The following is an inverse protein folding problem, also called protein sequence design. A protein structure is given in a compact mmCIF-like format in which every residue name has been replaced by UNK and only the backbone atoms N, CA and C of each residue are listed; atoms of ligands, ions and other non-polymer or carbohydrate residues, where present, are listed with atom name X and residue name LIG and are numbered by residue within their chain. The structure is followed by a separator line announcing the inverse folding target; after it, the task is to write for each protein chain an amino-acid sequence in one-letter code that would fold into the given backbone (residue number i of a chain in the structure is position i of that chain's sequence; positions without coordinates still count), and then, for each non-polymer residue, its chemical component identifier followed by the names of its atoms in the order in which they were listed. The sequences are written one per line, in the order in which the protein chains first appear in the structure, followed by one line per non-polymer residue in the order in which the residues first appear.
data_IF_636214377611
#
_entry.id   IF_636214377611
#
_cell.length_a   1.000
_cell.length_b   1.000
_cell.length_c   1.000
_cell.angle_alpha   90.00
_cell.angle_beta   90.00
_cell.angle_gamma   90.00
#
_symmetry.space_group_name_H-M   'P 1'
#
loop_
_entity.id
_entity.type
_entity.pdbx_description
1 polymer ?
#
# COMPACT_ATOMS: atom_id res chain seq x y z
N UNK A 1 32.10 13.04 -22.00
CA UNK A 1 30.75 13.04 -21.70
C UNK A 1 30.11 12.48 -22.42
N UNK A 2 29.99 11.94 -23.71
CA UNK A 2 29.12 10.55 -24.42
C UNK A 2 29.27 9.35 -24.08
N UNK A 3 30.54 9.19 -24.05
CA UNK A 3 30.64 7.62 -23.24
C UNK A 3 30.03 7.17 -22.03
N UNK A 4 29.59 7.91 -20.76
CA UNK A 4 28.97 7.99 -19.76
C UNK A 4 27.50 7.69 -19.90
N UNK A 5 26.81 8.41 -20.84
CA UNK A 5 25.82 8.30 -21.28
C UNK A 5 24.86 7.36 -21.96
N UNK A 6 25.97 6.60 -22.69
CA UNK A 6 25.90 5.61 -23.76
C UNK A 6 26.20 4.52 -22.50
N UNK A 7 26.87 4.36 -21.56
CA UNK A 7 26.60 3.36 -20.83
C UNK A 7 25.39 3.03 -19.75
N UNK A 8 24.27 4.26 -19.62
CA UNK A 8 23.93 4.58 -18.58
C UNK A 8 22.64 4.20 -19.53
N UNK A 9 22.34 4.71 -20.78
CA UNK A 9 21.25 4.00 -21.47
C UNK A 9 21.16 2.54 -21.66
N UNK A 10 22.58 2.07 -21.35
CA UNK A 10 22.41 0.22 -21.82
C UNK A 10 22.47 -0.55 -20.46
N UNK A 11 22.65 0.20 -19.11
CA UNK A 11 22.39 -0.24 -17.88
C UNK A 11 20.71 -0.52 -17.99
N UNK A 12 19.96 0.94 -18.26
CA UNK A 12 18.61 1.07 -18.14
C UNK A 12 17.76 0.33 -18.69
N UNK A 13 18.39 -0.07 -20.34
CA UNK A 13 17.85 -1.12 -21.10
C UNK A 13 18.00 -2.34 -20.64
N UNK A 14 19.17 -2.89 -19.99
CA UNK A 14 19.48 -3.86 -19.35
C UNK A 14 18.26 -4.51 -18.03
N UNK A 15 18.31 -3.49 -17.41
CA UNK A 15 17.39 -3.26 -16.20
C UNK A 15 16.12 -3.42 -16.24
N UNK A 16 15.42 -2.63 -17.11
CA UNK A 16 13.94 -2.76 -18.00
C UNK A 16 13.87 -4.13 -18.49
N UNK A 17 14.82 -4.84 -19.45
CA UNK A 17 14.82 -5.99 -19.83
C UNK A 17 14.42 -7.40 -18.69
N UNK A 18 14.74 -6.98 -17.50
CA UNK A 18 15.00 -7.75 -16.74
C UNK A 18 13.93 -7.41 -15.48
N UNK A 19 13.15 -6.43 -15.52
CA UNK A 19 12.40 -5.86 -14.44
C UNK A 19 11.44 -6.98 -13.30
N UNK A 20 10.57 -7.88 -14.38
CA UNK A 20 10.12 -8.65 -13.16
C UNK A 20 11.31 -9.49 -12.23
N UNK A 21 12.58 -9.99 -13.05
CA UNK A 21 13.66 -10.97 -12.35
C UNK A 21 13.64 -10.04 -10.95
N UNK A 22 14.22 -8.62 -11.20
CA UNK A 22 14.23 -7.69 -10.25
C UNK A 22 13.13 -7.44 -8.93
N UNK A 23 11.84 -7.70 -9.62
CA UNK A 23 10.98 -7.68 -8.34
C UNK A 23 10.69 -8.79 -7.69
N UNK A 24 10.81 -10.24 -8.41
CA UNK A 24 10.91 -11.69 -7.87
C UNK A 24 11.78 -11.30 -7.04
N UNK A 25 13.21 -11.03 -7.32
CA UNK A 25 13.97 -11.68 -6.27
C UNK A 25 14.22 -10.58 -5.61
N UNK A 26 13.39 -9.33 -5.29
CA UNK A 26 13.18 -8.13 -4.50
C UNK A 26 12.23 -8.55 -3.43
N UNK A 27 11.14 -9.63 -3.69
CA UNK A 27 10.03 -10.18 -2.88
C UNK A 27 10.74 -11.18 -2.41
N UNK A 28 11.61 -12.30 -2.70
CA UNK A 28 12.29 -13.38 -2.68
C UNK A 28 13.30 -12.91 -1.46
N UNK A 29 13.95 -11.82 -1.46
CA UNK A 29 14.75 -11.39 -0.42
C UNK A 29 13.93 -11.03 0.93
N UNK A 30 13.02 -9.96 0.75
CA UNK A 30 11.86 -9.75 1.23
C UNK A 30 10.92 -10.85 2.74
N UNK A 31 10.82 -11.99 1.68
CA UNK A 31 10.02 -12.86 1.79
C UNK A 31 10.97 -13.62 3.22
N UNK A 32 12.30 -13.69 2.95
CA UNK A 32 13.43 -14.47 3.41
C UNK A 32 14.34 -13.72 4.69
N UNK A 33 13.69 -12.01 4.61
CA UNK A 33 14.14 -11.66 5.72
C UNK A 33 13.21 -11.84 6.58
N UNK A 34 11.71 -12.04 6.39
CA UNK A 34 10.64 -11.93 7.47
C UNK A 34 10.73 -13.64 7.62
N UNK A 35 11.19 -14.45 7.35
CA UNK A 35 11.32 -15.80 7.60
C UNK A 35 12.47 -15.90 8.92
N UNK A 36 13.57 -14.98 8.59
CA UNK A 36 14.78 -15.30 8.99
C UNK A 36 14.27 -14.50 10.92
N UNK A 37 14.18 -12.97 10.50
CA UNK A 37 13.77 -12.51 11.27
C UNK A 37 12.03 -11.86 11.39
N UNK A 38 10.99 -12.67 11.96
CA UNK A 38 9.94 -12.27 11.59
C UNK A 38 9.51 -11.10 12.40
N UNK A 39 8.87 -9.86 12.09
CA UNK A 39 8.55 -9.27 12.16
C UNK A 39 6.97 -9.04 12.82
N UNK A 40 6.73 -8.14 13.76
CA UNK A 40 5.72 -8.45 14.66
C UNK A 40 4.26 -7.56 13.64
N UNK A 41 3.54 -7.73 13.30
CA UNK A 41 2.68 -6.83 12.50
C UNK A 41 1.49 -6.38 13.48
N UNK A 42 1.93 -5.23 14.33
CA UNK A 42 1.43 -4.93 15.26
C UNK A 42 0.10 -4.13 14.96
N UNK A 43 -0.23 -3.24 14.39
CA UNK A 43 -1.10 -2.89 13.21
C UNK A 43 -2.97 -3.92 12.53
N UNK A 44 -2.07 -5.09 12.32
CA UNK A 44 -3.05 -6.01 11.17
C UNK A 44 -3.37 -6.73 12.53
N UNK A 45 -3.13 -6.95 13.86
CA UNK A 45 -3.64 -7.06 14.98
C UNK A 45 -4.61 -6.75 15.67
N UNK A 46 -4.63 -5.04 15.26
CA UNK A 46 -5.31 -3.84 15.73
C UNK A 46 -6.73 -4.29 14.75
N UNK A 47 -6.30 -3.89 13.76
CA UNK A 47 -7.54 -4.47 12.76
C UNK A 47 -8.11 -5.73 12.91
N UNK A 48 -7.58 -7.17 12.63
CA UNK A 48 -8.04 -8.02 12.82
C UNK A 48 -8.96 -8.37 14.21
N UNK A 49 -8.11 -7.87 15.28
CA UNK A 49 -8.69 -8.09 16.56
C UNK A 49 -9.82 -7.31 17.06
N UNK A 50 -9.71 -6.07 16.54
CA UNK A 50 -10.72 -5.71 16.28
C UNK A 50 -12.29 -5.70 15.50
N UNK A 51 -11.92 -6.24 14.18
CA UNK A 51 -13.34 -6.35 13.49
C UNK A 51 -14.51 -7.26 14.46
N UNK A 52 -14.22 -8.61 14.99
CA UNK A 52 -15.26 -8.98 15.97
C UNK A 52 -15.93 -8.34 16.72
N UNK A 53 -15.61 -7.15 17.33
CA UNK A 53 -16.46 -6.70 18.47
C UNK A 53 -16.98 -5.16 17.19
N UNK A 54 -17.02 -4.99 15.97
CA UNK A 54 -17.84 -4.39 15.38
C UNK A 54 -19.55 -3.83 15.72
N UNK A 55 -20.06 -5.19 15.52
CA UNK A 55 -21.91 -5.13 16.06
C UNK A 55 -22.00 -5.32 18.18
N UNK A 56 -20.88 -5.71 19.19
CA UNK A 56 -21.30 -5.97 20.04
C UNK A 56 -21.19 -4.39 20.89
N UNK A 57 -20.82 -3.21 20.87
CA UNK A 57 -21.04 -1.42 20.94
C UNK A 57 -19.22 -1.98 21.43
N UNK A 58 -18.63 -2.72 21.80
CA UNK A 58 -17.08 -2.78 22.40
C UNK A 58 -16.28 -2.63 21.70
N UNK A 59 -16.46 -1.95 20.45
CA UNK A 59 -15.06 -1.99 19.19
C UNK A 59 -14.48 -0.69 19.59
N UNK A 60 -14.40 0.16 20.28
CA UNK A 60 -13.33 1.26 20.89
C UNK A 60 -13.13 0.90 22.12
N UNK A 61 -13.61 -0.43 22.83
CA UNK A 61 -12.79 -1.18 23.83
C UNK A 61 -11.40 -1.62 23.71
N UNK A 62 -11.53 -2.58 22.33
CA UNK A 62 -10.68 -3.10 22.50
C UNK A 62 -9.22 -2.41 21.83
N UNK A 63 -8.01 -3.45 22.60
CA UNK A 63 -6.92 -2.81 22.67
C UNK A 63 -5.87 -3.83 22.30
N UNK A 64 -4.73 -3.76 21.23
CA UNK A 64 -3.90 -4.72 21.72
C UNK A 64 -2.91 -4.59 22.43
N UNK A 65 -1.91 -4.81 23.32
CA UNK A 65 -1.16 -4.91 24.16
C UNK A 65 0.08 -5.31 23.97
N UNK A 66 1.29 -4.70 23.16
CA UNK A 66 2.61 -4.46 22.93
C UNK A 66 3.59 -4.40 23.85
N UNK A 67 3.70 -3.60 25.13
CA UNK A 67 5.04 -3.54 25.91
C UNK A 67 5.66 -2.57 25.18
N UNK A 68 6.79 -1.66 26.47
CA UNK A 68 7.42 -0.59 25.82
C UNK A 68 7.82 -0.61 24.51
N UNK A 69 8.06 0.51 23.98
CA UNK A 69 7.54 2.14 24.08
C UNK A 69 5.76 2.36 24.22
N UNK A 70 5.32 2.14 23.23
CA UNK A 70 3.92 1.82 23.07
C UNK A 70 3.00 0.57 23.86
N UNK A 71 2.66 0.91 25.23
CA UNK A 71 2.21 -0.11 25.78
C UNK A 71 0.68 -0.98 25.22
N UNK A 72 -0.09 -0.29 24.58
CA UNK A 72 -0.87 -0.37 24.47
C UNK A 72 -1.62 0.50 22.50
N UNK A 73 -2.15 -0.43 22.13
CA UNK A 73 -2.45 0.00 20.44
C UNK A 73 -4.27 -0.08 20.37
N UNK A 74 -5.28 1.02 20.64
CA UNK A 74 -6.35 1.14 20.63
C UNK A 74 -6.80 0.56 19.37
N UNK A 75 -7.72 0.46 18.80
CA UNK A 75 -8.60 0.55 17.71
C UNK A 75 -9.43 1.81 17.90
N UNK A 76 -8.56 2.62 16.64
CA UNK A 76 -8.64 4.17 15.89
C UNK A 76 -8.91 4.50 15.15
N UNK A 77 -9.89 3.42 14.06
CA UNK A 77 -9.85 3.49 13.08
C UNK A 77 -11.81 3.80 13.02
N UNK A 78 -12.19 4.28 11.99
CA UNK A 78 -13.65 4.47 11.23
C UNK A 78 -14.15 2.60 11.66
N UNK A 79 -15.47 2.65 12.16
CA UNK A 79 -16.31 1.11 11.79
C UNK A 79 -16.43 0.71 11.21
N UNK A 80 -15.81 1.70 9.34
CA UNK A 80 -16.01 1.02 8.29
C UNK A 80 -14.89 0.11 7.75
N UNK A 81 -13.70 0.43 8.61
CA UNK A 81 -12.58 -0.22 8.23
C UNK A 81 -12.47 -1.97 9.20
N UNK A 82 -13.37 -1.81 10.67
CA UNK A 82 -13.98 -3.44 10.88
C UNK A 82 -14.63 -3.79 10.06
N UNK A 83 -15.32 -3.69 9.39
CA UNK A 83 -16.55 -4.30 8.30
C UNK A 83 -15.19 -4.41 7.20
N UNK A 84 -14.47 -4.07 6.65
CA UNK A 84 -13.85 -4.67 5.87
C UNK A 84 -12.85 -5.70 6.51
N UNK A 85 -12.28 -5.71 7.23
CA UNK A 85 -11.48 -6.40 8.02
C UNK A 85 -12.15 -7.59 8.76
N UNK A 86 -13.72 -7.71 8.39
CA UNK A 86 -13.96 -8.71 9.03
C UNK A 86 -14.08 -10.14 8.40
N UNK A 87 -13.55 -10.06 7.05
CA UNK A 87 -13.36 -11.20 6.52
C UNK A 87 -12.11 -11.78 6.59
N UNK A 88 -10.90 -10.84 7.31
CA UNK A 88 -9.55 -11.57 7.90
C UNK A 88 -9.84 -12.12 9.02
N UNK A 89 -10.74 -11.20 9.85
CA UNK A 89 -10.72 -12.02 11.14
C UNK A 89 -11.03 -13.58 11.34
N UNK A 90 -11.62 -14.17 10.51
CA UNK A 90 -12.12 -15.02 10.19
C UNK A 90 -11.09 -15.94 9.13
N UNK A 91 -10.15 -15.33 8.69
CA UNK A 91 -8.50 -16.55 8.52
C UNK A 91 -7.77 -17.06 9.74
N UNK A 92 -6.97 -18.17 9.26
CA UNK A 92 -6.01 -18.44 10.44
C UNK A 92 -5.32 -17.52 9.90
N UNK A 93 -4.24 -17.25 11.44
CA UNK A 93 -3.43 -15.92 11.34
C UNK A 93 -2.55 -16.01 10.31
N UNK A 94 -1.75 -17.31 9.73
CA UNK A 94 -0.46 -16.85 8.62
C UNK A 94 -0.94 -16.73 7.38
N UNK A 95 -2.35 -17.64 7.38
CA UNK A 95 -3.07 -17.17 6.39
C UNK A 95 -3.13 -15.95 5.72
N UNK A 96 -3.83 -14.92 7.12
CA UNK A 96 -4.43 -13.57 6.94
C UNK A 96 -2.83 -12.73 6.34
N UNK A 97 -1.85 -13.31 7.10
CA UNK A 97 -1.03 -12.23 7.24
C UNK A 97 0.21 -12.30 5.86
N UNK A 98 0.28 -14.21 5.36
CA UNK A 98 0.80 -14.14 3.56
C UNK A 98 -0.24 -13.32 2.44
N UNK A 99 -1.86 -13.40 2.80
CA UNK A 99 -2.64 -12.64 1.87
C UNK A 99 -2.50 -10.98 2.08
N UNK A 100 -1.95 -10.61 3.14
CA UNK A 100 -2.20 -8.92 3.61
C UNK A 100 -0.20 -8.63 3.15
N UNK A 101 0.24 -9.40 3.02
CA UNK A 101 1.70 -9.10 2.87
C UNK A 101 1.63 -9.00 0.72
N UNK A 102 0.94 -9.85 0.51
CA UNK A 102 1.06 -10.01 -1.14
C UNK A 102 0.17 -8.83 -1.62
N UNK A 103 -0.96 -8.78 -1.10
CA UNK A 103 -2.05 -7.62 -1.58
C UNK A 103 -1.65 -6.52 -1.04
N UNK A 104 -0.40 -5.61 -0.23
CA UNK A 104 0.23 -4.43 0.03
C UNK A 104 1.07 -4.49 -1.09
N UNK A 105 2.04 -5.72 -1.62
CA UNK A 105 2.91 -5.65 -2.16
C UNK A 105 2.51 -5.75 -4.10
N UNK A 106 1.31 -6.22 -4.06
CA UNK A 106 0.22 -5.46 -5.55
C UNK A 106 -0.05 -4.47 -5.48
N UNK A 107 -0.48 -3.42 -3.57
CA UNK A 107 -0.88 -1.87 -3.83
C UNK A 107 0.12 -1.21 -4.03
N UNK A 108 1.39 -1.76 -4.17
CA UNK A 108 2.50 -0.67 -4.07
C UNK A 108 2.83 -0.53 -5.59
N UNK A 109 2.75 -2.06 -6.70
CA UNK A 109 2.44 -2.36 -8.04
C UNK A 109 1.60 -0.98 -8.22
N UNK A 110 0.58 -0.93 -7.68
CA UNK A 110 -0.51 0.12 -8.27
C UNK A 110 -0.43 1.45 -8.06
N UNK A 111 0.58 1.63 -7.22
CA UNK A 111 0.99 2.86 -7.07
C UNK A 111 1.90 3.68 -7.52
N UNK A 112 2.95 2.42 -8.37
CA UNK A 112 4.14 2.91 -9.09
C UNK A 112 3.50 2.78 -10.23
N UNK A 113 2.89 2.10 -10.79
CA UNK A 113 2.52 2.05 -12.27
C UNK A 113 1.36 3.29 -12.06
N UNK A 114 0.44 3.81 -11.41
CA UNK A 114 -0.28 4.94 -11.84
C UNK A 114 0.80 5.87 -11.14
N UNK A 115 1.24 6.33 -10.58
CA UNK A 115 2.54 7.39 -10.54
C UNK A 115 3.19 8.00 -11.26
N UNK A 116 3.64 6.80 -12.31
CA UNK A 116 4.35 6.72 -13.40
C UNK A 116 3.47 7.47 -14.99
N UNK A 117 2.15 6.51 -15.17
CA UNK A 117 0.90 7.26 -15.85
C UNK A 117 0.42 8.56 -16.10
N UNK A 118 0.54 9.20 -14.07
CA UNK A 118 0.23 10.50 -13.99
C UNK A 118 1.26 11.57 -14.64
N UNK A 119 2.45 11.29 -14.14
CA UNK A 119 3.71 11.22 -14.73
C UNK A 119 4.05 11.87 -16.36
N UNK A 120 3.83 10.45 -17.03
CA UNK A 120 3.84 10.37 -18.46
C UNK A 120 2.48 9.89 -18.77
N UNK A 121 1.73 11.06 -19.53
CA UNK A 121 0.55 10.78 -19.94
C UNK A 121 0.33 10.84 -21.57
N UNK A 122 1.38 11.38 -21.92
CA UNK A 122 2.04 10.42 -23.69
C UNK A 122 2.10 9.54 -24.07
N UNK A 123 2.28 8.73 -22.61
CA UNK A 123 2.29 6.98 -22.71
C UNK A 123 3.50 7.12 -23.01
N UNK A 124 5.16 7.07 -22.16
CA UNK A 124 6.24 6.61 -22.15
C UNK A 124 6.33 5.64 -22.07
N UNK A 125 7.37 4.59 -23.39
CA UNK A 125 7.89 3.68 -23.34
C UNK A 125 8.30 2.71 -22.39
N UNK A 126 8.01 1.89 -22.36
CA UNK A 126 7.91 0.86 -21.10
C UNK A 126 7.77 1.27 -19.32
N UNK A 127 6.17 1.45 -19.64
CA UNK A 127 6.00 2.06 -18.18
C UNK A 127 5.91 0.67 -17.18
N UNK A 128 5.31 -0.16 -18.00
CA UNK A 128 5.51 -1.64 -16.75
C UNK A 128 7.03 -2.10 -16.06
N UNK A 129 7.70 -2.02 -17.32
CA UNK A 129 8.92 -2.45 -16.48
C UNK A 129 9.58 -1.45 -15.54
N UNK A 130 9.30 -0.10 -16.08
CA UNK A 130 9.70 1.09 -14.61
C UNK A 130 8.81 0.62 -13.80
N UNK A 131 7.36 0.54 -13.57
CA UNK A 131 6.83 0.41 -12.28
C UNK A 131 6.97 -0.96 -11.60
N UNK A 132 7.67 -1.85 -12.06
CA UNK A 132 7.78 -3.23 -11.49
C UNK A 132 9.59 -2.69 -11.12
N UNK A 133 10.34 -2.04 -11.23
CA UNK A 133 12.18 -1.64 -11.21
C UNK A 133 11.56 -1.11 -9.75
N UNK A 134 10.54 0.03 -9.66
CA UNK A 134 10.42 0.93 -8.98
C UNK A 134 9.60 0.52 -7.61
N UNK A 135 8.77 -0.74 -7.84
CA UNK A 135 8.20 -1.73 -7.00
C UNK A 135 9.30 -2.24 -6.58
N UNK A 136 10.32 -2.68 -6.99
CA UNK A 136 11.44 -3.60 -6.52
C UNK A 136 12.20 -2.78 -5.55
N UNK A 137 12.40 -1.64 -6.10
CA UNK A 137 13.54 -0.69 -5.39
C UNK A 137 12.87 -0.37 -4.02
N UNK A 138 11.24 -0.01 -4.30
CA UNK A 138 10.31 0.49 -2.93
C UNK A 138 10.43 -0.72 -1.98
N UNK A 139 9.85 -1.49 -2.61
CA UNK A 139 10.17 -2.34 -1.69
C UNK A 139 10.97 -2.60 -0.08
N UNK A 140 12.25 -1.24 -0.44
CA UNK A 140 13.63 -1.62 0.44
C UNK A 140 13.43 0.16 1.42
N UNK A 141 12.48 0.81 0.51
CA UNK A 141 12.69 2.15 0.97
C UNK A 141 11.14 1.69 2.52
N UNK A 142 12.57 2.52 3.49
CA UNK A 142 11.57 2.51 4.96
C UNK A 142 10.30 2.76 4.99
N UNK A 143 9.50 3.36 4.53
CA UNK A 143 8.27 3.80 4.93
C UNK A 143 7.03 2.57 4.02
N UNK A 144 8.23 1.82 3.25
CA UNK A 144 7.30 1.03 2.78
C UNK A 144 7.33 -0.70 3.64
N UNK A 145 8.77 -0.65 3.81
CA UNK A 145 9.18 -2.06 4.70
C UNK A 145 8.38 -1.88 5.79
N UNK A 146 8.46 -0.64 6.17
CA UNK A 146 7.57 -0.35 7.58
C UNK A 146 6.33 -0.74 8.04
N UNK A 147 5.44 -0.09 6.84
CA UNK A 147 4.34 -0.69 6.52
C UNK A 147 3.57 -1.99 6.30
N UNK A 148 4.71 -2.55 5.67
CA UNK A 148 4.42 -4.17 5.53
C UNK A 148 4.55 -5.17 6.51
N UNK A 149 6.07 -4.66 7.56
CA UNK A 149 6.31 -5.30 8.72
C UNK A 149 5.48 -5.06 10.11
N UNK A 150 4.77 -3.82 10.18
CA UNK A 150 3.58 -3.34 10.85
C UNK A 150 2.43 -3.82 10.33
N UNK A 151 2.06 -4.63 8.94
CA UNK A 151 0.40 -4.80 8.65
C UNK A 151 0.03 -3.99 8.18
N UNK A 152 0.38 -2.48 7.80
CA UNK A 152 -0.63 -1.33 7.73
C UNK A 152 -1.38 -1.57 6.74
N UNK A 153 -2.58 -0.49 6.48
CA UNK A 153 -3.38 -0.73 5.64
C UNK A 153 -2.89 0.75 4.35
N UNK A 154 -1.68 1.51 4.71
CA UNK A 154 -1.53 2.71 4.00
C UNK A 154 -1.10 2.12 2.46
N UNK A 155 -0.61 1.22 2.42
CA UNK A 155 -0.04 1.08 0.94
C UNK A 155 -1.45 0.57 -0.14
N UNK A 156 -2.58 -0.08 0.35
CA UNK A 156 -3.82 -0.15 0.12
C UNK A 156 -4.66 0.97 -0.39
N UNK A 157 -4.86 1.82 0.76
CA UNK A 157 -5.50 3.49 0.59
C UNK A 157 -4.60 4.00 -0.44
N UNK A 158 -3.47 4.32 -0.24
CA UNK A 158 -2.52 4.58 -1.36
C UNK A 158 -2.94 4.35 -2.92
N UNK A 159 -2.92 3.12 -3.09
CA UNK A 159 -3.21 2.12 -4.26
C UNK A 159 -4.33 2.55 -4.75
N UNK A 160 -4.84 2.67 -3.58
CA UNK A 160 -6.79 2.93 -3.94
C UNK A 160 -7.14 4.55 -4.64
N UNK A 161 -6.36 5.50 -3.59
CA UNK A 161 -6.34 6.73 -4.55
C UNK A 161 -6.00 7.02 -5.76
N UNK A 162 -4.92 6.72 -5.86
CA UNK A 162 -4.06 6.95 -6.78
C UNK A 162 -4.28 5.83 -8.34
N UNK A 163 -4.57 5.04 -7.86
CA UNK A 163 -5.42 3.62 -8.75
C UNK A 163 -6.95 4.99 -9.31
N UNK A 164 -7.69 5.26 -8.26
CA UNK A 164 -8.73 6.19 -8.62
C UNK A 164 -8.74 6.64 -9.66
N UNK A 165 -7.59 8.32 -9.34
CA UNK A 165 -7.08 9.18 -10.01
C UNK A 165 -6.60 8.65 -11.65
N UNK A 166 -6.31 7.26 -11.98
CA UNK A 166 -5.86 6.84 -12.99
C UNK A 166 -6.89 6.60 -13.79
N UNK A 167 -8.03 5.66 -13.27
CA UNK A 167 -8.62 4.68 -13.66
C UNK A 167 -9.83 5.40 -14.13
N UNK A 168 -10.49 6.11 -13.14
CA UNK A 168 -12.05 7.16 -13.56
C UNK A 168 -11.61 8.59 -14.27
N UNK A 169 -12.37 8.53 -14.78
CA UNK A 169 -12.42 9.60 -15.67
C UNK A 169 -13.06 10.61 -15.27
N UNK A 170 -14.19 10.46 -14.10
CA UNK A 170 -15.16 11.60 -14.22
C UNK A 170 -14.46 12.12 -12.43
N UNK A 171 -14.79 12.93 -12.15
CA UNK A 171 -14.45 13.97 -11.27
C UNK A 171 -15.20 12.85 -9.81
N UNK A 172 -16.28 12.74 -10.20
CA UNK A 172 -16.97 11.68 -9.10
C UNK A 172 -16.28 10.76 -8.65
N UNK A 173 -15.76 9.98 -9.66
CA UNK A 173 -15.40 8.66 -9.13
C UNK A 173 -13.55 8.51 -8.81
N UNK A 174 -13.25 9.43 -9.58
CA UNK A 174 -11.97 10.46 -8.63
C UNK A 174 -12.60 10.30 -7.21
N UNK A 175 -13.23 11.20 -6.42
CA UNK A 175 -13.80 11.26 -5.47
C UNK A 175 -14.14 10.27 -4.80
N UNK A 176 -15.02 9.22 -5.52
CA UNK A 176 -15.43 8.07 -4.39
C UNK A 176 -14.34 7.50 -3.95
N UNK A 177 -13.28 7.55 -4.62
CA UNK A 177 -12.01 6.92 -4.51
C UNK A 177 -11.11 7.18 -3.19
N UNK A 178 -11.07 8.62 -3.40
CA UNK A 178 -10.84 8.79 -2.22
C UNK A 178 -11.81 8.82 -0.74
N UNK A 179 -12.47 8.92 -0.78
CA UNK A 179 -13.50 9.17 0.32
C UNK A 179 -13.83 7.44 0.40
N UNK A 180 -14.14 6.61 -0.39
CA UNK A 180 -13.63 5.02 0.37
C UNK A 180 -12.44 4.86 0.85
N UNK A 181 -11.27 5.67 0.59
CA UNK A 181 -9.94 5.54 1.50
C UNK A 181 -10.18 6.04 2.82
N UNK A 182 -10.54 6.90 2.67
CA UNK A 182 -11.47 7.77 3.84
C UNK A 182 -11.89 7.49 4.99
N UNK A 183 -12.89 6.88 4.21
CA UNK A 183 -13.82 5.67 5.43
C UNK A 183 -13.36 5.03 5.81
N UNK A 184 -12.15 4.15 5.63
CA UNK A 184 -11.15 2.86 6.08
C UNK A 184 -10.16 3.95 7.43
N UNK A 185 -9.44 5.08 6.92
CA UNK A 185 -8.17 5.79 7.67
C UNK A 185 -8.83 7.22 7.53
N UNK A 186 -8.38 8.35 8.23
CA UNK A 186 -8.68 9.45 7.63
C UNK A 186 -8.12 10.48 6.92
N UNK A 187 -6.24 9.30 7.06
CA UNK A 187 -5.55 10.29 6.21
C UNK A 187 -5.96 10.34 4.89
N UNK A 188 -6.21 9.31 3.88
CA UNK A 188 -6.60 9.98 2.49
C UNK A 188 -7.38 10.84 2.15
N UNK A 189 -8.46 11.53 3.29
CA UNK A 189 -9.38 12.89 3.68
C UNK A 189 -8.43 14.13 2.56
N UNK A 190 -6.86 14.30 3.48
CA UNK A 190 -6.34 15.47 2.66
C UNK A 190 -6.54 15.50 1.09
N UNK A 191 -5.93 13.95 0.19
CA UNK A 191 -6.39 13.74 -0.78
C UNK A 191 -7.33 14.55 -1.50
N UNK A 192 -8.59 14.74 -1.10
CA UNK A 192 -10.25 15.01 -1.33
C UNK A 192 -10.24 16.94 -1.43
N UNK A 193 -9.08 16.94 0.15
CA UNK A 193 -9.52 18.71 0.27
C UNK A 193 -8.47 19.36 -0.89
N UNK A 194 -7.20 18.83 -1.27
CA UNK A 194 -6.80 18.89 -3.05
C UNK A 194 -7.40 18.87 -3.88
N UNK A 195 -8.60 17.83 -4.16
CA UNK A 195 -9.34 17.99 -5.12
C UNK A 195 -10.75 19.29 -4.93
N UNK A 196 -10.90 19.43 -3.92
CA UNK A 196 -11.67 20.61 -3.74
C UNK A 196 -10.78 22.03 -3.40
N UNK A 197 -9.63 21.78 -3.34
CA UNK A 197 -8.71 22.95 -3.18
C UNK A 197 -8.73 23.21 -5.57
N UNK A 198 -8.42 22.80 -5.84
CA UNK A 198 -7.67 22.58 -7.29
C UNK A 198 -9.30 22.64 -8.14
N UNK A 199 -10.27 22.33 -7.70
CA UNK A 199 -11.23 22.32 -8.52
C UNK A 199 -11.90 20.98 -9.25
N UNK A 200 -11.43 20.66 -8.50
CA UNK A 200 -11.22 19.15 -9.43
C UNK A 200 -12.73 18.20 -9.43
N UNK A 201 -13.64 19.29 -9.12
CA UNK A 201 -15.34 18.20 -8.39
C UNK A 201 -16.27 18.58 -9.83
N UNK A 202 -15.82 18.87 -10.60
CA UNK A 202 -16.52 19.18 -12.29
C UNK A 202 -16.63 18.54 -13.03
#
# INVERSE_FOLDING_TARGET
MEGTRARGLAVGRWLTERAGRCLAASVALYALTALVDPSQPLDLRVYRGGAPHLFSGGLYDFAVHTGPPIPVLPFTYPPFAALLFTPLAALPWDVALVLWRAVSVAALLVLTAGSLRLLTPSGGGRVRERALLWAAAGLWLEPVRHTLDQGQINLLLGGLVVGGLVLCRTAAGRGAAVGLAASVKLTPAVGGLYLLATRQWR
#
